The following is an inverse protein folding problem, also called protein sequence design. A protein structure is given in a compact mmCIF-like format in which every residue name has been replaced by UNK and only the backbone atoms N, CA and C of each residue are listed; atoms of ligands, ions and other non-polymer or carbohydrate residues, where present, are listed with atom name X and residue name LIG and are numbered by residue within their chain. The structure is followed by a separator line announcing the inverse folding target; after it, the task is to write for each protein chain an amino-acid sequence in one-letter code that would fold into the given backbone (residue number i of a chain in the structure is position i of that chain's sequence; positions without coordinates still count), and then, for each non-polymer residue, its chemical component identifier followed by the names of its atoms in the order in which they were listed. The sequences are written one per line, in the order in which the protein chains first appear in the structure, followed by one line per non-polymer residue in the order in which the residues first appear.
data_IF_409058872132
#
_entry.id   IF_409058872132
#
_cell.length_a   1.000
_cell.length_b   1.000
_cell.length_c   1.000
_cell.angle_alpha   90.00
_cell.angle_beta   90.00
_cell.angle_gamma   90.00
#
_symmetry.space_group_name_H-M   'P 1'
#
loop_
_entity.id
_entity.type
_entity.pdbx_description
1 polymer ?
#
# COMPACT_ATOMS: atom_id res chain seq x y z
N UNK A 1 -10.19 -61.51 -8.59
CA UNK A 1 -10.91 -61.60 -9.71
C UNK A 1 -12.02 -60.82 -10.87
N UNK A 2 -11.46 -59.84 -11.29
CA UNK A 2 -12.64 -59.26 -11.59
C UNK A 2 -12.17 -59.02 -13.70
N UNK A 3 -13.84 -59.40 -14.12
CA UNK A 3 -13.80 -59.86 -15.46
C UNK A 3 -13.74 -58.79 -16.17
N UNK A 4 -12.77 -58.67 -17.33
CA UNK A 4 -12.59 -57.80 -18.02
C UNK A 4 -13.70 -58.54 -19.50
N UNK A 5 -14.76 -56.80 -19.65
CA UNK A 5 -15.33 -57.19 -20.73
C UNK A 5 -14.78 -56.49 -22.16
N UNK A 6 -14.15 -57.75 -23.05
CA UNK A 6 -13.78 -57.05 -24.40
C UNK A 6 -14.98 -56.59 -25.25
N UNK A 7 -14.94 -55.15 -25.66
CA UNK A 7 -15.24 -54.63 -26.36
C UNK A 7 -15.21 -54.81 -27.94
N UNK A 8 -16.20 -55.61 -28.84
CA UNK A 8 -16.34 -56.01 -30.04
C UNK A 8 -15.99 -54.85 -30.43
N UNK A 9 -14.83 -54.44 -31.57
CA UNK A 9 -14.86 -53.34 -32.43
C UNK A 9 -15.68 -53.58 -34.04
N UNK A 10 -16.58 -53.01 -34.13
CA UNK A 10 -17.15 -52.88 -35.63
C UNK A 10 -16.55 -51.78 -36.42
N UNK A 11 -16.62 -52.45 -37.59
CA UNK A 11 -16.06 -51.85 -38.85
C UNK A 11 -17.18 -51.05 -39.28
N UNK A 12 -17.28 -49.98 -39.13
CA UNK A 12 -17.95 -49.10 -39.53
C UNK A 12 -17.51 -48.41 -40.95
N UNK A 13 -18.15 -48.64 -42.15
CA UNK A 13 -17.85 -48.42 -43.90
C UNK A 13 -17.93 -46.80 -43.76
N UNK A 14 -16.24 -46.14 -44.17
CA UNK A 14 -16.01 -45.01 -44.42
C UNK A 14 -17.01 -44.13 -44.70
N UNK A 15 -17.33 -43.00 -44.67
CA UNK A 15 -17.87 -42.23 -44.68
C UNK A 15 -17.12 -41.07 -45.57
N UNK A 16 -17.83 -40.59 -46.50
CA UNK A 16 -17.56 -39.62 -47.53
C UNK A 16 -16.37 -38.54 -46.82
N UNK A 17 -15.20 -38.18 -47.29
CA UNK A 17 -14.74 -37.00 -46.88
C UNK A 17 -15.00 -35.94 -47.58
N UNK A 18 -15.91 -35.32 -46.61
CA UNK A 18 -16.68 -33.83 -46.70
C UNK A 18 -16.03 -32.83 -47.09
N UNK A 19 -15.54 -32.37 -48.32
CA UNK A 19 -14.60 -31.11 -48.81
C UNK A 19 -14.60 -30.35 -47.58
N UNK A 20 -13.86 -29.52 -47.50
CA UNK A 20 -14.04 -28.69 -46.43
C UNK A 20 -14.60 -27.14 -47.04
N UNK A 21 -15.73 -27.13 -46.45
CA UNK A 21 -16.13 -26.26 -46.44
C UNK A 21 -15.81 -24.96 -46.54
N UNK A 22 -15.21 -24.00 -47.68
CA UNK A 22 -14.35 -23.17 -47.34
C UNK A 22 -15.15 -22.18 -46.70
N UNK A 23 -15.36 -21.67 -45.56
CA UNK A 23 -15.97 -20.32 -44.99
C UNK A 23 -16.09 -19.16 -45.31
N UNK A 24 -17.54 -18.67 -46.05
CA UNK A 24 -17.55 -17.22 -46.33
C UNK A 24 -16.83 -16.16 -45.63
N UNK A 25 -16.35 -15.29 -45.83
CA UNK A 25 -15.07 -14.47 -45.55
C UNK A 25 -16.32 -13.17 -45.07
N UNK A 26 -17.51 -13.70 -44.53
CA UNK A 26 -18.54 -12.92 -43.54
C UNK A 26 -18.84 -13.40 -41.76
N UNK A 27 -17.41 -14.35 -41.61
CA UNK A 27 -17.59 -14.80 -40.01
C UNK A 27 -16.53 -14.67 -39.73
N UNK A 28 -15.89 -13.10 -39.61
CA UNK A 28 -15.22 -12.51 -38.91
C UNK A 28 -15.90 -12.26 -37.63
N UNK A 29 -15.60 -12.41 -36.14
CA UNK A 29 -16.23 -11.46 -35.12
C UNK A 29 -16.24 -10.05 -34.99
N UNK A 30 -16.64 -9.61 -35.01
CA UNK A 30 -16.80 -8.06 -34.84
C UNK A 30 -15.69 -7.53 -34.28
N UNK A 31 -15.10 -6.67 -34.26
CA UNK A 31 -13.71 -5.84 -33.50
C UNK A 31 -14.08 -5.70 -32.43
N UNK A 32 -13.79 -5.90 -31.16
CA UNK A 32 -13.87 -5.63 -29.76
C UNK A 32 -13.82 -4.00 -30.03
N UNK A 33 -14.86 -3.49 -29.09
CA UNK A 33 -15.26 -2.29 -29.32
C UNK A 33 -13.88 -1.55 -27.92
N UNK A 34 -13.48 0.12 -27.85
CA UNK A 34 -12.65 0.49 -27.18
C UNK A 34 -12.86 0.26 -25.61
N UNK A 35 -13.77 0.40 -24.89
CA UNK A 35 -14.36 0.09 -23.95
C UNK A 35 -14.12 -1.31 -23.56
N UNK A 36 -14.27 -2.36 -24.04
CA UNK A 36 -13.93 -4.04 -23.74
C UNK A 36 -12.57 -4.26 -23.45
N UNK A 37 -11.70 -3.29 -24.45
CA UNK A 37 -10.25 -3.13 -24.43
C UNK A 37 -9.95 -2.56 -23.63
N UNK A 38 -9.96 -1.81 -22.92
CA UNK A 38 -10.07 -0.48 -22.08
C UNK A 38 -10.45 -1.62 -20.53
N UNK A 39 -11.29 -2.17 -20.76
CA UNK A 39 -12.39 -3.30 -19.36
C UNK A 39 -10.88 -4.08 -18.87
N UNK A 40 -10.52 -5.18 -20.03
CA UNK A 40 -9.73 -5.94 -20.29
C UNK A 40 -8.33 -5.81 -19.96
N UNK A 41 -7.56 -4.65 -20.29
CA UNK A 41 -6.62 -4.58 -19.73
C UNK A 41 -6.01 -3.63 -18.53
N UNK A 42 -7.58 -2.98 -17.86
CA UNK A 42 -7.32 -1.81 -16.97
C UNK A 42 -7.89 -3.33 -15.46
N UNK A 43 -9.10 -3.97 -15.70
CA UNK A 43 -9.69 -4.73 -14.91
C UNK A 43 -9.68 -6.45 -15.16
N UNK A 44 -8.13 -7.21 -15.66
CA UNK A 44 -8.06 -8.32 -16.02
C UNK A 44 -8.87 -9.18 -15.20
N UNK A 45 -9.31 -10.08 -15.04
CA UNK A 45 -9.98 -11.08 -14.01
C UNK A 45 -8.79 -12.01 -14.28
N UNK A 46 -8.67 -12.09 -12.53
CA UNK A 46 -7.95 -13.05 -11.70
C UNK A 46 -7.81 -14.69 -11.91
N UNK A 47 -6.65 -14.90 -12.60
CA UNK A 47 -7.24 -16.45 -12.81
C UNK A 47 -7.05 -17.21 -11.00
N UNK A 48 -7.95 -18.24 -10.96
CA UNK A 48 -7.80 -18.84 -9.62
C UNK A 48 -5.88 -19.57 -9.18
N UNK A 49 -5.66 -19.87 -8.02
CA UNK A 49 -4.17 -20.29 -7.66
C UNK A 49 -4.98 -22.03 -7.01
N UNK A 50 -4.44 -22.83 -7.28
CA UNK A 50 -4.49 -23.77 -6.35
C UNK A 50 -3.42 -23.18 -5.04
N UNK A 51 -4.57 -23.42 -3.73
CA UNK A 51 -3.87 -22.82 -2.82
C UNK A 51 -3.26 -23.41 -1.48
N UNK A 52 -3.18 -25.22 -1.33
CA UNK A 52 -2.80 -25.91 -0.50
C UNK A 52 -1.02 -25.78 0.26
N UNK A 53 -0.48 -25.87 -0.66
CA UNK A 53 1.05 -25.99 -0.93
C UNK A 53 1.93 -24.95 -0.65
N UNK A 54 0.61 -23.75 -0.84
CA UNK A 54 1.40 -22.09 -0.84
C UNK A 54 1.46 -21.81 1.16
N UNK A 55 0.57 -21.78 1.50
CA UNK A 55 -0.01 -22.05 2.85
C UNK A 55 1.66 -21.88 3.52
N UNK A 56 2.17 -22.62 3.95
CA UNK A 56 3.23 -22.69 4.85
C UNK A 56 4.68 -21.90 4.60
N UNK A 57 4.88 -21.45 3.24
CA UNK A 57 5.45 -20.20 2.08
C UNK A 57 5.14 -19.02 2.72
N UNK A 58 4.13 -18.80 2.62
CA UNK A 58 3.04 -17.02 2.89
C UNK A 58 3.47 -16.78 4.47
N UNK A 59 3.20 -18.39 5.39
CA UNK A 59 3.57 -17.71 7.30
C UNK A 59 5.21 -17.83 6.81
N UNK A 60 6.02 -18.39 6.39
CA UNK A 60 7.22 -18.13 6.78
C UNK A 60 7.68 -16.58 6.43
N UNK A 61 7.05 -16.02 4.69
CA UNK A 61 7.02 -15.09 4.16
C UNK A 61 6.88 -13.77 5.02
N UNK A 62 5.11 -14.19 6.11
CA UNK A 62 4.68 -13.21 6.77
C UNK A 62 5.40 -12.24 7.71
N UNK A 63 5.89 -14.02 8.59
CA UNK A 63 6.99 -14.06 10.04
C UNK A 63 7.86 -13.13 10.04
N UNK A 64 9.00 -13.60 8.53
CA UNK A 64 10.24 -13.29 8.10
C UNK A 64 9.55 -11.51 7.48
N UNK A 65 8.74 -11.14 6.86
CA UNK A 65 8.21 -9.26 7.06
C UNK A 65 8.03 -8.74 8.56
N UNK A 66 7.61 -10.04 9.54
CA UNK A 66 6.84 -9.05 11.07
C UNK A 66 8.13 -8.78 11.48
N UNK A 67 9.30 -9.82 11.46
CA UNK A 67 10.51 -9.49 12.15
C UNK A 67 11.60 -8.41 11.13
N UNK A 68 11.26 -8.68 9.66
CA UNK A 68 11.81 -7.22 9.16
C UNK A 68 11.52 -5.85 10.04
N UNK A 69 10.13 -5.78 9.84
CA UNK A 69 9.42 -4.61 10.23
C UNK A 69 9.55 -4.40 11.65
N UNK A 70 9.51 -5.48 13.12
CA UNK A 70 9.82 -5.48 13.72
C UNK A 70 10.97 -4.56 14.37
N UNK A 71 12.39 -5.03 13.98
CA UNK A 71 13.58 -4.26 14.41
C UNK A 71 14.14 -3.30 13.33
N UNK A 72 13.54 -2.86 12.80
CA UNK A 72 13.84 -1.09 11.73
C UNK A 72 13.74 -0.29 12.39
N UNK A 73 13.26 0.00 13.06
CA UNK A 73 13.19 0.85 14.15
C UNK A 73 14.29 1.33 14.93
N UNK A 74 15.25 2.67 15.17
CA UNK A 74 16.21 3.06 15.61
C UNK A 74 15.38 3.49 17.17
N UNK A 75 16.53 3.83 17.55
CA UNK A 75 16.05 4.44 19.30
C UNK A 75 15.84 3.26 20.51
N UNK A 76 14.99 3.50 20.99
CA UNK A 76 14.42 2.58 22.31
C UNK A 76 13.86 1.43 21.47
N UNK A 77 13.82 1.30 20.04
CA UNK A 77 12.73 0.40 19.27
C UNK A 77 11.54 0.56 19.15
N UNK A 78 10.85 0.19 17.69
CA UNK A 78 9.45 0.03 17.77
C UNK A 78 8.66 -0.69 19.36
N UNK A 79 9.15 -1.68 19.76
CA UNK A 79 8.34 -2.38 20.95
C UNK A 79 8.33 -1.45 22.12
N UNK A 80 9.27 -0.49 22.46
CA UNK A 80 9.29 0.48 23.73
C UNK A 80 9.17 1.79 23.28
N UNK A 81 8.39 2.48 22.08
CA UNK A 81 8.62 3.79 21.54
C UNK A 81 6.40 4.05 21.36
N UNK A 82 5.93 4.59 21.84
CA UNK A 82 4.88 5.32 21.04
C UNK A 82 5.31 6.27 20.44
N UNK A 83 5.11 6.82 19.53
CA UNK A 83 5.70 7.71 18.37
C UNK A 83 4.72 8.65 18.17
N UNK A 84 4.52 10.09 18.15
CA UNK A 84 3.91 10.81 17.46
C UNK A 84 2.26 10.93 17.65
N UNK A 85 1.49 11.00 16.60
CA UNK A 85 0.18 10.93 16.76
C UNK A 85 -0.55 9.64 17.20
N UNK A 86 0.50 8.49 17.49
CA UNK A 86 -0.20 6.76 17.91
C UNK A 86 -0.72 7.83 19.77
N UNK A 87 0.43 8.30 20.16
CA UNK A 87 0.21 8.49 21.44
C UNK A 87 -0.65 9.68 21.90
N UNK A 88 0.14 11.10 21.22
CA UNK A 88 -0.64 11.66 21.85
C UNK A 88 -2.40 12.56 21.48
N UNK A 89 -2.49 11.85 19.85
CA UNK A 89 -4.34 11.80 19.83
C UNK A 89 -4.76 10.60 20.20
N UNK A 90 -4.12 9.47 19.13
CA UNK A 90 -5.30 8.34 19.66
C UNK A 90 -4.87 7.39 20.88
N UNK A 91 -3.80 7.35 21.38
CA UNK A 91 -3.97 6.34 22.67
C UNK A 91 -4.43 7.60 23.92
N UNK A 92 -4.30 8.71 24.10
CA UNK A 92 -4.50 10.22 24.73
C UNK A 92 -6.18 9.89 25.25
N UNK A 93 -6.89 10.14 23.33
CA UNK A 93 -8.09 10.49 23.48
C UNK A 93 -9.05 9.04 23.85
N UNK A 94 -8.45 7.54 23.25
CA UNK A 94 -8.91 6.80 23.70
C UNK A 94 -9.08 6.08 25.27
N UNK A 95 -8.08 6.90 26.17
CA UNK A 95 -8.10 7.01 27.56
C UNK A 95 -8.68 7.93 28.17
N UNK A 96 -8.68 8.86 27.98
CA UNK A 96 -9.29 10.44 28.04
C UNK A 96 -11.03 10.49 27.83
N UNK A 97 -11.46 10.40 26.72
CA UNK A 97 -12.49 10.09 26.29
C UNK A 97 -13.51 9.24 25.86
N UNK A 98 -14.91 9.50 25.84
CA UNK A 98 -15.80 8.26 25.35
C UNK A 98 -15.13 7.38 24.06
N UNK A 99 -15.49 6.21 23.60
CA UNK A 99 -15.24 5.41 22.44
C UNK A 99 -15.87 6.41 21.39
N UNK A 100 -17.11 6.74 21.36
CA UNK A 100 -17.64 7.28 20.00
C UNK A 100 -16.32 8.44 19.68
N UNK A 101 -16.51 9.62 20.99
CA UNK A 101 -15.64 10.43 20.73
C UNK A 101 -14.16 10.37 20.13
N UNK A 102 -13.57 9.40 20.85
CA UNK A 102 -12.47 9.18 20.38
C UNK A 102 -12.01 8.56 18.96
N UNK A 103 -13.17 7.98 18.88
CA UNK A 103 -13.13 6.96 17.11
C UNK A 103 -13.28 8.53 15.94
N UNK A 104 -14.10 9.13 16.89
CA UNK A 104 -14.59 10.45 15.35
C UNK A 104 -14.30 11.69 15.72
N UNK A 105 -12.54 11.74 16.76
CA UNK A 105 -12.46 13.52 16.75
C UNK A 105 -11.58 13.19 15.55
N UNK A 106 -11.54 14.65 14.58
CA UNK A 106 -10.51 14.57 13.66
C UNK A 106 -9.28 14.90 13.97
N UNK A 107 -8.07 14.41 13.47
CA UNK A 107 -7.18 15.08 13.67
C UNK A 107 -6.02 15.02 12.50
N UNK A 108 -5.68 16.71 12.35
CA UNK A 108 -5.39 17.58 11.19
C UNK A 108 -5.79 17.49 10.00
N UNK A 109 -6.93 17.22 9.86
CA UNK A 109 -8.25 16.91 8.88
C UNK A 109 -7.95 15.89 8.21
N UNK A 110 -7.73 15.00 9.38
CA UNK A 110 -8.32 13.32 9.24
C UNK A 110 -9.42 12.82 9.82
N UNK A 111 -10.26 11.95 9.65
CA UNK A 111 -10.70 11.22 10.62
C UNK A 111 -9.83 10.15 11.41
N UNK A 112 -9.09 9.78 10.55
CA UNK A 112 -7.86 8.75 10.99
C UNK A 112 -8.59 7.38 11.77
N UNK A 113 -10.05 6.64 11.04
CA UNK A 113 -10.77 6.24 11.91
C UNK A 113 -10.49 4.22 12.03
N UNK A 114 -9.14 4.15 11.16
CA UNK A 114 -8.77 2.99 11.63
C UNK A 114 -7.70 2.74 12.19
N UNK A 115 -6.61 4.12 12.56
CA UNK A 115 -5.68 3.89 13.97
C UNK A 115 -6.19 3.93 14.83
N UNK A 116 -7.65 4.79 15.18
CA UNK A 116 -8.53 5.40 16.44
C UNK A 116 -8.94 3.61 17.07
N UNK A 117 -9.56 3.16 16.16
CA UNK A 117 -10.18 1.70 16.27
C UNK A 117 -8.83 1.02 17.00
N UNK A 118 -7.97 1.00 16.56
CA UNK A 118 -6.63 0.06 17.39
C UNK A 118 -6.23 0.97 18.30
N UNK A 119 -6.37 2.10 18.77
CA UNK A 119 -5.93 2.79 20.19
C UNK A 119 -7.06 2.48 21.13
N UNK A 120 -8.23 2.46 20.90
CA UNK A 120 -9.27 1.71 21.70
C UNK A 120 -9.26 0.06 22.25
N UNK A 121 -8.59 -0.72 21.32
CA UNK A 121 -8.01 -2.12 21.49
C UNK A 121 -7.33 -2.00 22.60
N UNK A 122 -5.98 -1.22 22.11
CA UNK A 122 -4.87 -1.20 22.74
C UNK A 122 -5.04 -0.63 23.92
N UNK A 123 -5.79 0.43 24.41
CA UNK A 123 -5.92 0.65 26.34
C UNK A 123 -6.99 -0.55 26.78
N UNK A 124 -7.55 -1.64 25.85
CA UNK A 124 -8.06 -2.62 26.57
C UNK A 124 -6.30 -3.40 27.60
N UNK A 125 -5.61 -2.78 27.12
CA UNK A 125 -4.09 -3.65 27.87
C UNK A 125 -3.51 -2.81 28.99
N UNK A 126 -2.81 -3.00 30.09
CA UNK A 126 -2.29 -2.64 30.54
C UNK A 126 -1.13 -1.00 30.08
N UNK A 127 -1.30 -0.27 30.61
CA UNK A 127 -0.44 1.11 29.92
C UNK A 127 1.06 0.40 29.41
N UNK A 128 1.77 -0.77 30.37
CA UNK A 128 3.05 -0.95 30.33
C UNK A 128 3.24 -2.16 28.84
N UNK A 129 1.87 -2.12 28.33
CA UNK A 129 1.76 -3.14 27.20
C UNK A 129 1.73 -1.69 26.00
N UNK A 130 1.30 -1.03 26.43
CA UNK A 130 0.97 0.17 24.48
C UNK A 130 1.56 0.01 23.56
N UNK A 131 2.69 0.43 24.08
CA UNK A 131 4.18 0.19 22.64
C UNK A 131 4.08 -1.16 21.95
N UNK A 132 4.11 -2.42 23.09
CA UNK A 132 4.05 -3.46 22.17
C UNK A 132 3.21 -3.86 21.17
N UNK A 133 1.42 -3.26 22.12
CA UNK A 133 0.35 -3.92 21.04
C UNK A 133 0.01 -2.85 19.97
N UNK A 134 0.39 -1.71 20.31
CA UNK A 134 0.40 -1.06 18.69
C UNK A 134 1.16 -1.07 17.83
N UNK A 135 2.33 -1.50 17.74
CA UNK A 135 3.57 -2.05 17.03
C UNK A 135 2.89 -2.97 16.76
N UNK A 136 2.63 -3.87 17.41
CA UNK A 136 1.82 -5.48 16.88
C UNK A 136 0.73 -5.10 15.55
N UNK A 137 0.20 -4.19 15.89
CA UNK A 137 -1.04 -4.12 15.36
C UNK A 137 -0.46 -3.26 13.87
N UNK A 138 0.48 -2.02 13.56
CA UNK A 138 1.40 -1.00 12.74
C UNK A 138 2.08 -2.65 11.68
N UNK A 139 2.65 -3.68 12.11
CA UNK A 139 3.26 -4.75 11.24
C UNK A 139 2.29 -5.78 10.75
N UNK A 140 0.78 -5.86 11.96
CA UNK A 140 0.24 -7.16 11.45
C UNK A 140 -0.76 -6.39 9.89
N UNK A 141 -1.14 -5.22 10.31
CA UNK A 141 -1.92 -4.47 8.99
C UNK A 141 -0.99 -4.40 7.86
N UNK A 142 0.44 -3.77 8.09
CA UNK A 142 1.64 -3.88 6.79
C UNK A 142 1.90 -5.03 6.06
N UNK A 143 1.87 -6.21 6.37
CA UNK A 143 1.61 -7.24 6.83
C UNK A 143 0.37 -7.83 5.83
N UNK A 144 -0.60 -7.48 5.90
CA UNK A 144 -2.00 -7.87 5.33
C UNK A 144 -1.88 -6.95 4.67
N UNK A 145 -2.02 -5.44 4.66
CA UNK A 145 -1.68 -4.66 3.04
C UNK A 145 -1.03 -5.30 2.42
N UNK A 146 0.65 -6.12 2.42
CA UNK A 146 1.13 -6.62 1.40
C UNK A 146 0.75 -7.64 0.55
N UNK A 147 0.01 -8.36 1.58
CA UNK A 147 -0.60 -9.65 1.22
C UNK A 147 -2.38 -9.46 0.24
N UNK A 148 -2.30 -8.43 1.04
CA UNK A 148 -3.87 -7.99 -0.22
C UNK A 148 -3.03 -7.60 -1.86
N UNK A 149 -1.86 -6.48 -1.75
CA UNK A 149 -1.56 -6.16 -2.53
C UNK A 149 -0.54 -7.20 -3.99
N UNK A 150 -0.38 -8.24 -3.44
CA UNK A 150 0.37 -9.25 -3.66
C UNK A 150 -0.85 -10.12 -4.65
N UNK A 151 -1.91 -10.37 -3.63
CA UNK A 151 -3.14 -10.75 -4.06
C UNK A 151 -3.84 -10.31 -5.09
N UNK A 152 -4.21 -8.77 -4.78
CA UNK A 152 -4.80 -8.02 -5.97
C UNK A 152 -4.14 -8.08 -7.18
N UNK A 153 -2.89 -8.05 -6.98
CA UNK A 153 -2.05 -7.63 -8.26
C UNK A 153 -2.10 -9.06 -9.50
N UNK A 154 -3.09 -10.32 -9.11
CA UNK A 154 -2.73 -11.23 -9.86
C UNK A 154 -3.02 -11.25 -10.83
N UNK A 155 -4.22 -10.20 -10.99
CA UNK A 155 -4.92 -9.97 -12.67
C UNK A 155 -4.14 -9.13 -13.73
N UNK A 156 -3.20 -8.07 -13.44
CA UNK A 156 -2.13 -7.84 -14.02
C UNK A 156 -1.25 -8.71 -13.91
N UNK A 157 -0.08 -9.15 -13.37
CA UNK A 157 1.05 -9.97 -12.70
C UNK A 157 0.68 -11.27 -12.33
N UNK A 158 1.07 -12.13 -13.59
CA UNK A 158 0.41 -14.12 -13.66
C UNK A 158 1.78 -14.16 -12.52
N UNK A 159 3.06 -13.89 -13.19
CA UNK A 159 4.13 -14.67 -12.20
C UNK A 159 4.22 -14.04 -10.82
N UNK A 160 4.68 -14.94 -9.84
CA UNK A 160 4.70 -14.76 -8.24
C UNK A 160 5.75 -13.48 -7.79
N UNK A 161 6.72 -13.49 -8.91
CA UNK A 161 7.99 -12.42 -8.48
C UNK A 161 7.79 -11.11 -8.81
N UNK A 162 6.42 -10.93 -9.91
CA UNK A 162 6.00 -9.47 -10.69
C UNK A 162 5.04 -8.99 -9.38
N UNK A 163 4.16 -9.82 -8.98
CA UNK A 163 3.49 -9.56 -7.54
C UNK A 163 4.28 -9.38 -6.35
N UNK A 164 5.37 -10.25 -5.90
CA UNK A 164 5.54 -9.78 -4.87
C UNK A 164 7.02 -8.30 -5.09
N UNK A 165 7.45 -8.44 -6.25
CA UNK A 165 7.87 -6.76 -6.82
C UNK A 165 7.06 -5.35 -6.52
N UNK A 166 5.92 -5.63 -6.38
CA UNK A 166 4.64 -4.40 -6.28
C UNK A 166 4.24 -4.33 -4.34
N UNK A 167 4.13 -6.01 -4.21
CA UNK A 167 3.68 -5.64 -2.70
C UNK A 167 4.98 -5.66 -1.81
N UNK A 168 6.52 -5.81 -2.27
CA UNK A 168 7.35 -5.70 -0.89
C UNK A 168 7.61 -4.18 -0.37
N UNK A 169 7.70 -3.21 -1.79
CA UNK A 169 7.65 -1.93 -1.18
C UNK A 169 7.13 -1.58 0.36
N UNK A 170 5.39 -2.43 0.18
CA UNK A 170 5.12 -2.21 1.30
C UNK A 170 5.82 -2.34 2.86
N UNK A 171 6.42 -4.07 2.61
CA UNK A 171 7.31 -3.98 3.62
C UNK A 171 9.11 -3.50 3.84
N UNK A 172 9.35 -3.06 2.67
CA UNK A 172 10.52 -2.64 2.45
C UNK A 172 10.63 -1.29 2.92
N UNK A 173 9.69 -0.42 2.17
CA UNK A 173 9.31 1.01 2.74
C UNK A 173 10.63 1.60 2.93
N UNK A 174 11.39 2.18 1.83
CA UNK A 174 13.03 2.35 1.44
C UNK A 174 12.76 4.13 1.33
N UNK A 175 11.75 4.57 1.51
CA UNK A 175 11.09 5.86 1.70
C UNK A 175 10.04 6.25 2.72
N UNK A 176 10.59 7.27 3.46
CA UNK A 176 9.85 7.75 4.63
C UNK A 176 10.19 7.18 5.98
N UNK A 177 11.11 5.88 6.06
CA UNK A 177 11.56 5.25 7.06
C UNK A 177 11.69 6.00 8.59
N UNK A 178 11.99 7.15 8.40
CA UNK A 178 12.28 7.93 9.72
C UNK A 178 10.74 8.42 10.41
N UNK A 179 9.74 8.75 9.49
CA UNK A 179 8.21 9.03 9.72
C UNK A 179 7.29 7.73 9.68
N UNK A 180 7.33 7.07 8.91
CA UNK A 180 6.42 6.40 8.69
C UNK A 180 6.54 4.89 9.04
N UNK A 181 7.50 4.63 9.60
CA UNK A 181 7.55 3.37 10.08
C UNK A 181 6.99 2.48 11.32
N UNK A 182 6.34 1.44 11.70
CA UNK A 182 5.64 0.76 12.92
C UNK A 182 5.15 1.90 13.74
N UNK A 183 4.16 2.83 13.02
CA UNK A 183 3.47 3.78 13.28
C UNK A 183 1.60 3.75 12.62
N UNK A 184 0.94 3.45 13.56
CA UNK A 184 -0.24 3.31 13.03
C UNK A 184 -1.00 4.41 12.36
N UNK A 185 -0.96 5.62 12.47
CA UNK A 185 -0.97 7.19 11.84
C UNK A 185 -0.66 7.09 10.57
N UNK A 186 0.21 6.74 10.21
CA UNK A 186 1.25 6.67 8.92
C UNK A 186 0.82 5.38 8.27
N UNK A 187 -0.02 4.55 8.73
CA UNK A 187 -0.58 3.14 7.53
C UNK A 187 -1.25 3.76 6.26
N UNK A 188 -1.75 5.08 7.13
CA UNK A 188 -3.01 5.55 5.57
C UNK A 188 -1.76 5.47 4.38
N UNK A 189 -0.56 5.92 4.38
CA UNK A 189 -0.38 6.16 2.97
C UNK A 189 -0.04 4.74 2.40
N UNK A 190 0.26 3.48 2.89
CA UNK A 190 0.17 2.24 2.51
C UNK A 190 -1.10 2.08 1.89
N UNK A 191 -1.95 2.05 2.85
CA UNK A 191 -3.12 2.14 2.97
C UNK A 191 -4.04 2.81 1.36
N UNK A 192 -3.56 3.95 0.79
CA UNK A 192 -3.67 4.65 0.11
C UNK A 192 -3.07 3.63 -1.52
N UNK A 193 -2.02 3.18 -1.29
CA UNK A 193 -1.58 2.38 -2.34
C UNK A 193 -2.47 0.70 -2.80
N UNK A 194 -2.62 0.50 -1.05
CA UNK A 194 -4.15 -0.88 -1.07
C UNK A 194 -5.03 -0.74 -1.62
N UNK A 195 -5.42 0.26 -1.77
CA UNK A 195 -6.64 0.93 -2.06
C UNK A 195 -7.20 1.10 -3.96
N UNK A 196 -5.51 1.13 -3.96
CA UNK A 196 -5.12 1.64 -5.59
C UNK A 196 -5.46 0.41 -6.00
N UNK A 197 -4.79 -0.78 -5.96
CA UNK A 197 -4.87 -2.16 -5.95
C UNK A 197 -6.30 -2.94 -5.70
N UNK A 198 -7.07 -2.60 -4.81
CA UNK A 198 -8.45 -3.31 -4.61
C UNK A 198 -9.14 -2.71 -5.79
N UNK A 199 -9.11 -1.15 -5.96
CA UNK A 199 -10.05 -0.84 -7.05
C UNK A 199 -9.66 -1.24 -8.91
N UNK A 200 -7.98 -2.01 -8.76
CA UNK A 200 -7.89 -3.14 -9.87
C UNK A 200 -8.56 -4.13 -10.01
N UNK A 201 -8.06 -4.75 -8.76
CA UNK A 201 -8.95 -5.79 -8.80
C UNK A 201 -9.94 -6.76 -8.63
N UNK A 202 -10.28 -7.74 -10.02
CA UNK A 202 -11.66 -8.37 -9.95
C UNK A 202 -11.32 -9.82 -9.04
N UNK A 203 -12.09 -9.47 -8.08
CA UNK A 203 -12.70 -10.24 -6.81
C UNK A 203 -13.63 -11.62 -7.30
N UNK A 204 -12.92 -12.82 -7.53
CA UNK A 204 -13.53 -14.26 -8.09
C UNK A 204 -14.52 -14.51 -6.32
N UNK A 205 -13.98 -14.54 -5.48
CA UNK A 205 -13.95 -15.25 -4.18
C UNK A 205 -15.07 -14.18 -3.34
N UNK A 206 -15.99 -15.09 -2.11
CA UNK A 206 -16.76 -14.48 -1.62
C UNK A 206 -15.97 -13.29 -0.46
N UNK A 207 -14.58 -13.82 0.28
CA UNK A 207 -13.53 -13.21 1.09
C UNK A 207 -13.02 -11.73 0.31
N UNK A 208 -13.17 -11.60 -1.02
CA UNK A 208 -12.38 -10.25 -1.81
C UNK A 208 -13.72 -9.64 -2.24
N UNK A 209 -14.78 -10.27 -2.18
CA UNK A 209 -16.07 -8.99 -2.73
C UNK A 209 -16.50 -8.29 -1.37
N UNK A 210 -16.39 -9.06 -0.06
CA UNK A 210 -16.87 -8.42 0.51
C UNK A 210 -15.80 -7.37 1.93
N UNK A 211 -14.93 -8.09 1.48
CA UNK A 211 -13.46 -7.97 2.08
C UNK A 211 -12.71 -7.02 1.33
N UNK A 212 -12.70 -6.38 0.33
CA UNK A 212 -12.21 -5.94 -0.81
C UNK A 212 -13.13 -3.92 -0.33
N UNK A 213 -14.48 -3.59 -0.23
CA UNK A 213 -15.53 -2.41 -0.08
C UNK A 213 -14.94 -2.18 1.90
N UNK A 214 -14.69 -3.76 2.63
CA UNK A 214 -14.63 -3.25 3.64
C UNK A 214 -13.45 -2.68 4.03
N UNK A 215 -12.40 -2.51 3.43
CA UNK A 215 -10.87 -2.32 3.45
C UNK A 215 -10.71 -1.00 2.39
N UNK A 216 -11.34 -0.51 1.77
CA UNK A 216 -11.76 0.71 1.18
C UNK A 216 -12.51 1.55 1.50
N UNK A 217 -13.37 1.13 2.44
CA UNK A 217 -14.61 2.05 3.60
C UNK A 217 -13.61 2.35 4.40
N UNK A 218 -12.28 1.87 5.15
CA UNK A 218 -11.71 2.02 6.31
C UNK A 218 -10.65 3.09 5.48
N UNK A 219 -10.11 2.46 4.53
CA UNK A 219 -9.46 3.82 3.87
C UNK A 219 -9.99 4.51 3.83
N UNK A 220 -10.97 5.00 3.05
CA UNK A 220 -11.38 6.56 3.18
C UNK A 220 -12.46 6.80 4.15
N UNK A 221 -12.32 6.47 4.83
CA UNK A 221 -12.83 6.99 6.29
C UNK A 221 -11.68 7.07 7.56
N UNK A 222 -10.73 6.88 6.69
CA UNK A 222 -9.04 6.83 7.59
C UNK A 222 -8.33 8.63 7.04
N UNK A 223 -8.88 8.32 5.69
CA UNK A 223 -7.73 9.67 5.08
C UNK A 223 -8.95 10.47 4.07
N UNK A 224 -8.92 11.51 3.77
CA UNK A 224 -8.96 12.39 3.19
C UNK A 224 -8.62 12.84 1.38
N UNK A 225 -7.14 11.54 1.66
CA UNK A 225 -6.30 11.99 0.21
C UNK A 225 -7.16 10.74 -0.81
N UNK A 226 -8.34 9.85 -0.02
CA UNK A 226 -8.83 8.55 -0.85
C UNK A 226 -9.73 9.20 -1.53
N UNK A 227 -9.91 10.38 -1.38
CA UNK A 227 -10.51 11.70 -2.41
C UNK A 227 -9.82 11.42 -3.96
N UNK A 228 -8.57 11.20 -4.23
CA UNK A 228 -7.74 10.70 -4.95
C UNK A 228 -7.76 9.44 -5.97
N UNK A 229 -8.37 9.00 -5.38
CA UNK A 229 -9.26 7.27 -5.62
C UNK A 229 -10.48 7.32 -6.35
N UNK A 230 -11.48 8.05 -6.04
CA UNK A 230 -12.57 8.26 -6.89
C UNK A 230 -12.41 8.27 -8.10
N UNK A 231 -12.03 8.77 -8.74
CA UNK A 231 -12.14 8.85 -10.48
C UNK A 231 -11.97 7.14 -11.25
N UNK A 232 -10.60 6.39 -10.50
CA UNK A 232 -10.49 5.02 -10.67
C UNK A 232 -11.79 4.01 -10.31
N UNK A 233 -12.03 4.44 -9.08
CA UNK A 233 -13.75 3.79 -8.47
C UNK A 233 -14.79 4.25 -9.48
N UNK A 234 -14.78 5.42 -9.95
CA UNK A 234 -15.71 5.52 -10.90
C UNK A 234 -15.56 5.10 -12.65
N UNK A 235 -14.48 4.95 -12.35
CA UNK A 235 -13.99 4.52 -14.13
C UNK A 235 -14.43 2.90 -14.54
N UNK A 236 -14.03 2.41 -13.04
CA UNK A 236 -14.29 0.61 -12.58
C UNK A 236 -15.83 0.66 -12.67
N UNK A 237 -16.82 1.10 -12.22
CA UNK A 237 -17.92 1.28 -12.14
C UNK A 237 -18.73 1.54 -13.98
N UNK A 238 -18.08 1.93 -14.60
CA UNK A 238 -18.10 2.50 -15.83
C UNK A 238 -18.17 1.54 -16.50
N UNK A 239 -16.82 1.15 -16.72
CA UNK A 239 -16.46 0.22 -17.61
C UNK A 239 -17.21 -1.42 -17.14
N UNK A 240 -17.04 -2.20 -15.67
CA UNK A 240 -17.27 -3.18 -15.67
C UNK A 240 -19.05 -3.68 -15.37
N UNK A 241 -19.58 -2.10 -15.01
CA UNK A 241 -20.98 -2.21 -14.57
C UNK A 241 -21.46 -3.65 -14.29
N UNK A 242 -20.44 -4.09 -12.82
CA UNK A 242 -21.30 -4.82 -11.78
C UNK A 242 -20.99 -4.96 -10.51
N UNK A 243 -22.03 -5.68 -9.40
CA UNK A 243 -22.14 -4.93 -8.34
C UNK A 243 -21.02 -4.76 -7.48
N UNK A 244 -19.94 -5.96 -7.41
CA UNK A 244 -18.59 -5.53 -6.97
C UNK A 244 -17.78 -3.95 -6.87
N UNK A 245 -17.94 -3.72 -8.37
CA UNK A 245 -17.82 -2.45 -8.63
C UNK A 245 -18.77 -0.92 -8.00
N UNK A 246 -19.79 -1.39 -7.46
CA UNK A 246 -20.95 -0.55 -7.10
C UNK A 246 -20.14 -0.31 -5.82
N UNK A 247 -20.20 -1.64 -4.89
CA UNK A 247 -20.22 -1.30 -4.01
C UNK A 247 -18.40 -0.70 -3.42
N UNK A 248 -17.68 -1.26 -4.24
CA UNK A 248 -16.21 -0.64 -4.11
C UNK A 248 -16.16 1.16 -4.22
N UNK A 249 -17.07 1.53 -5.39
CA UNK A 249 -17.33 2.87 -5.45
C UNK A 249 -18.02 3.81 -4.17
N UNK A 250 -19.15 2.73 -3.41
CA UNK A 250 -19.98 3.31 -2.45
C UNK A 250 -19.24 3.52 -1.12
N UNK A 251 -17.98 1.83 -0.91
CA UNK A 251 -17.26 2.33 0.07
C UNK A 251 -16.38 3.75 0.15
N UNK A 252 -15.84 3.94 -0.99
CA UNK A 252 -14.64 5.06 -1.64
C UNK A 252 -15.62 6.31 -1.19
N UNK A 253 -16.61 6.33 -2.21
CA UNK A 253 -17.14 7.69 -1.96
C UNK A 253 -17.62 8.31 -0.53
N UNK A 254 -18.62 7.29 0.10
CA UNK A 254 -19.09 7.03 1.28
C UNK A 254 -18.06 7.57 2.37
N UNK A 255 -16.59 7.15 1.99
CA UNK A 255 -15.80 7.62 3.55
C UNK A 255 -15.01 8.84 3.06
N UNK A 256 -14.92 9.77 1.75
CA UNK A 256 -14.86 11.11 1.06
C UNK A 256 -15.64 11.79 1.54
N UNK A 257 -17.23 11.66 1.08
CA UNK A 257 -18.08 12.65 1.79
C UNK A 257 -18.01 13.06 3.10
N UNK A 258 -17.72 11.51 4.13
CA UNK A 258 -17.75 11.99 5.83
C UNK A 258 -15.77 12.85 5.55
N UNK A 259 -15.36 12.75 4.94
CA UNK A 259 -13.85 13.55 5.77
C UNK A 259 -14.44 14.96 4.91
N UNK A 260 -14.87 15.40 3.59
CA UNK A 260 -15.57 16.63 3.32
C UNK A 260 -16.35 16.83 3.98
N UNK A 261 -17.26 16.53 4.40
CA UNK A 261 -18.00 17.27 5.46
C UNK A 261 -17.61 17.69 6.62
N UNK A 262 -16.78 16.59 7.25
CA UNK A 262 -16.08 17.26 8.48
C UNK A 262 -14.81 18.46 8.07
N UNK A 263 -14.59 18.22 6.87
CA UNK A 263 -13.55 20.18 6.59
C UNK A 263 -14.59 20.95 6.42
N UNK A 264 -15.58 20.41 6.00
CA UNK A 264 -16.39 21.84 5.13
C UNK A 264 -17.53 22.62 6.45
N UNK A 265 -17.27 21.84 7.81
CA UNK A 265 -18.01 21.99 8.74
C UNK A 265 -17.14 22.38 9.96
N UNK A 266 -15.74 22.60 8.98
CA UNK A 266 -14.74 22.83 10.37
C UNK A 266 -14.48 21.72 11.58
N UNK A 267 -14.80 20.54 11.60
CA UNK A 267 -15.21 19.94 12.60
C UNK A 267 -13.01 19.52 12.59
N UNK A 268 -13.21 19.01 10.94
CA UNK A 268 -11.51 18.19 10.94
C UNK A 268 -10.88 19.53 10.31
N UNK A 269 -10.69 20.76 10.63
CA UNK A 269 -9.74 21.69 10.64
C UNK A 269 -8.62 21.44 10.35
N UNK A 270 -7.35 22.20 9.36
CA UNK A 270 -6.02 21.75 9.19
C UNK A 270 -5.39 23.26 9.50
N UNK A 271 -5.97 24.03 10.71
CA UNK A 271 -5.46 25.24 10.73
C UNK A 271 -4.09 25.12 11.74
N UNK A 272 -3.04 25.85 11.18
CA UNK A 272 -1.65 25.54 12.24
C UNK A 272 -1.21 24.60 11.48
N UNK A 273 -1.31 23.53 10.25
CA UNK A 273 -0.21 22.34 10.06
C UNK A 273 0.29 22.55 8.98
N UNK A 274 -0.62 23.16 8.14
CA UNK A 274 -0.44 23.85 6.69
C UNK A 274 -0.81 24.66 5.86
N UNK A 275 -0.41 25.14 4.76
CA UNK A 275 -1.46 26.32 3.97
C UNK A 275 -1.62 25.16 2.83
N UNK A 276 -2.56 25.55 2.22
CA UNK A 276 -3.20 24.76 0.49
C UNK A 276 -1.88 25.83 -0.18
N UNK A 277 -1.39 24.69 -0.92
CA UNK A 277 -0.91 25.74 -1.94
C UNK A 277 -1.03 24.99 -3.36
N UNK A 278 -1.94 25.54 -4.26
CA UNK A 278 -2.08 24.63 -5.53
C UNK A 278 -1.11 25.14 -6.98
N UNK A 279 0.21 25.54 -6.56
CA UNK A 279 0.86 26.37 -7.48
C UNK A 279 1.14 25.14 -8.32
N UNK A 280 0.82 24.39 -9.79
CA UNK A 280 1.02 23.45 -10.17
C UNK A 280 2.55 23.40 -11.18
N UNK A 281 3.44 25.18 -10.82
CA UNK A 281 4.72 24.89 -11.16
C UNK A 281 5.35 24.28 -10.15
N UNK A 282 5.29 24.59 -8.68
CA UNK A 282 5.71 24.23 -7.39
C UNK A 282 5.46 22.41 -7.40
N UNK A 283 4.14 21.93 -7.71
CA UNK A 283 3.79 20.23 -7.94
C UNK A 283 4.90 19.21 -8.64
N UNK A 284 4.73 20.47 -9.80
CA UNK A 284 5.77 19.43 -10.80
C UNK A 284 6.99 19.18 -10.84
N UNK A 285 7.69 20.48 -9.99
CA UNK A 285 8.83 20.66 -9.34
C UNK A 285 9.39 19.88 -8.16
N UNK A 286 8.09 19.55 -7.16
CA UNK A 286 8.51 18.60 -6.13
C UNK A 286 8.47 17.07 -6.57
N UNK A 287 7.32 16.74 -7.53
CA UNK A 287 7.80 15.27 -7.93
C UNK A 287 8.29 15.25 -8.97
N UNK A 288 8.90 16.12 -9.32
CA UNK A 288 10.61 15.61 -9.96
C UNK A 288 11.47 15.55 -9.01
N UNK A 289 11.74 16.72 -7.79
CA UNK A 289 13.20 16.71 -6.82
C UNK A 289 12.87 15.70 -5.93
N UNK A 290 11.70 15.38 -5.29
CA UNK A 290 11.23 14.67 -3.94
C UNK A 290 10.59 13.55 -4.67
N UNK A 291 9.56 13.32 -4.69
CA UNK A 291 9.03 11.62 -5.63
C UNK A 291 10.02 10.82 -6.10
N UNK A 292 10.46 11.14 -7.41
CA UNK A 292 11.39 10.39 -8.66
C UNK A 292 12.70 10.17 -7.41
N UNK A 293 13.12 10.84 -7.33
CA UNK A 293 14.83 10.49 -6.04
C UNK A 293 14.46 9.22 -4.97
N UNK A 294 13.45 10.35 -4.21
CA UNK A 294 13.02 8.82 -3.22
C UNK A 294 12.93 7.88 -3.55
N UNK A 295 11.69 7.45 -4.26
CA UNK A 295 11.64 6.18 -5.05
C UNK A 295 12.77 5.32 -5.13
N UNK A 296 13.81 5.84 -6.12
CA UNK A 296 15.24 5.32 -6.62
C UNK A 296 16.39 5.24 -5.82
N UNK A 297 16.04 6.19 -5.35
CA UNK A 297 17.55 6.51 -4.08
C UNK A 297 17.16 6.26 -2.30
N UNK A 298 16.02 6.04 -2.10
CA UNK A 298 15.98 6.20 -0.51
C UNK A 298 16.02 7.71 0.28
N UNK A 299 15.52 7.26 1.46
CA UNK A 299 15.41 8.53 2.32
C UNK A 299 16.81 9.17 2.78
N UNK A 300 17.82 8.22 2.89
CA UNK A 300 19.16 8.58 3.43
C UNK A 300 19.66 9.41 2.53
N UNK A 301 19.86 9.13 0.48
CA UNK A 301 20.31 9.38 -0.40
C UNK A 301 19.55 11.05 -0.43
N UNK A 302 18.22 11.00 -0.10
CA UNK A 302 17.22 12.27 -0.42
C UNK A 302 17.59 13.44 0.56
N UNK A 303 18.54 13.01 1.57
CA UNK A 303 18.94 14.13 2.88
C UNK A 303 20.13 14.67 2.41
N UNK A 304 21.03 13.91 1.45
CA UNK A 304 21.75 14.16 0.86
C UNK A 304 21.97 15.47 -0.41
N UNK A 305 20.59 15.44 -1.30
CA UNK A 305 20.58 15.63 -2.34
C UNK A 305 20.99 17.11 -3.24
N UNK A 306 20.86 18.03 -1.85
CA UNK A 306 20.93 19.64 -1.84
C UNK A 306 22.57 19.71 -2.63
N UNK A 307 23.35 18.92 -1.60
CA UNK A 307 25.04 18.32 -1.88
C UNK A 307 25.64 17.86 -3.02
N UNK A 308 24.55 16.97 -3.15
CA UNK A 308 25.30 16.41 -4.89
C UNK A 308 24.05 16.53 -6.02
N UNK A 309 23.93 17.62 -6.71
CA UNK A 309 22.73 17.92 -7.61
C UNK A 309 22.78 16.63 -8.77
N UNK A 310 23.61 15.99 -8.95
CA UNK A 310 23.96 15.27 -9.92
C UNK A 310 22.67 13.67 -10.07
N UNK A 311 22.58 13.57 -8.36
CA UNK A 311 21.91 12.31 -8.11
C UNK A 311 20.45 12.71 -8.65
N UNK A 312 19.77 13.73 -8.34
CA UNK A 312 18.40 13.83 -9.45
C UNK A 312 18.54 13.11 -11.23
N UNK A 313 19.26 13.48 -11.55
CA UNK A 313 19.61 12.33 -13.01
C UNK A 313 19.85 11.51 -12.84
N UNK A 314 20.27 10.77 -11.94
CA UNK A 314 20.16 9.82 -11.51
C UNK A 314 19.26 8.87 -11.49
N UNK A 315 18.24 9.39 -10.84
CA UNK A 315 17.11 8.96 -9.87
C UNK A 315 16.73 8.89 -11.49
N UNK A 316 16.24 10.02 -12.22
CA UNK A 316 15.21 9.76 -13.37
C UNK A 316 16.28 9.04 -14.66
N UNK A 317 17.15 8.66 -14.43
CA UNK A 317 17.72 7.47 -15.42
C UNK A 317 17.43 6.64 -15.07
N UNK A 318 16.94 5.68 -14.24
CA UNK A 318 16.43 4.80 -13.75
C UNK A 318 14.87 4.60 -14.35
N UNK A 319 14.59 5.43 -14.09
CA UNK A 319 12.89 5.65 -14.70
C UNK A 319 13.26 5.69 -16.32
N UNK A 320 13.75 6.75 -17.12
CA UNK A 320 13.96 6.22 -18.43
C UNK A 320 14.85 5.27 -19.07
N UNK A 321 15.88 4.28 -18.13
CA UNK A 321 16.19 2.90 -19.06
C UNK A 321 14.83 2.34 -18.35
N UNK A 322 14.31 2.39 -17.44
CA UNK A 322 13.10 1.14 -17.83
C UNK A 322 12.08 1.32 -18.95
N UNK A 323 11.70 2.74 -19.92
CA UNK A 323 11.15 3.31 -20.12
C UNK A 323 12.10 2.49 -21.77
N UNK A 324 12.81 2.98 -21.66
CA UNK A 324 14.12 2.64 -23.49
C UNK A 324 13.75 0.51 -23.16
N UNK A 325 14.01 -0.31 -21.57
CA UNK A 325 14.41 -1.19 -22.02
C UNK A 325 12.70 -1.73 -22.26
N UNK A 326 11.87 -1.29 -22.08
CA UNK A 326 10.29 -1.45 -22.30
C UNK A 326 10.18 -2.26 -24.10
N UNK A 327 10.44 -1.33 -24.94
CA UNK A 327 10.83 -1.13 -25.88
C UNK A 327 11.75 -2.68 -26.52
N UNK A 328 12.50 -3.49 -25.47
CA UNK A 328 13.20 -4.54 -26.21
C UNK A 328 12.35 -5.57 -26.46
N UNK A 329 12.07 -6.25 -27.42
CA UNK A 329 11.67 -7.18 -28.27
C UNK A 329 11.51 -8.72 -27.09
N UNK A 330 11.99 -9.00 -25.89
CA UNK A 330 11.88 -9.85 -24.91
C UNK A 330 10.76 -9.47 -24.20
N UNK A 331 10.15 -8.27 -23.63
CA UNK A 331 9.61 -7.59 -23.14
C UNK A 331 8.10 -7.68 -23.50
N UNK A 332 6.57 -7.86 -22.82
CA UNK A 332 5.30 -7.80 -23.22
C UNK A 332 4.77 -6.25 -22.07
N UNK A 333 5.18 -5.33 -22.49
CA UNK A 333 5.01 -3.77 -21.26
C UNK A 333 3.37 -3.67 -21.29
N UNK A 334 2.79 -3.29 -19.78
CA UNK A 334 1.46 -3.39 -19.92
C UNK A 334 1.54 -1.58 -19.94
N UNK A 335 1.34 -1.11 -21.14
CA UNK A 335 1.75 0.68 -21.31
C UNK A 335 0.40 1.50 -20.90
N UNK A 336 -0.92 0.62 -20.77
CA UNK A 336 -2.07 1.09 -20.21
C UNK A 336 -2.03 1.10 -19.15
N UNK A 337 -1.61 -0.19 -18.47
CA UNK A 337 -1.56 0.19 -16.80
C UNK A 337 -0.50 0.82 -16.61
N UNK A 338 0.87 0.86 -17.06
CA UNK A 338 1.65 1.96 -16.26
C UNK A 338 1.70 3.47 -16.54
N UNK A 339 0.73 3.72 -17.81
CA UNK A 339 0.36 5.09 -17.42
C UNK A 339 -0.87 5.37 -16.37
N UNK A 340 -2.06 4.39 -16.17
CA UNK A 340 -2.81 4.57 -14.90
C UNK A 340 -2.18 4.54 -13.71
N UNK A 341 -0.92 3.63 -13.48
CA UNK A 341 0.00 3.98 -12.18
C UNK A 341 0.62 5.00 -11.97
N UNK A 342 1.17 5.80 -13.08
CA UNK A 342 1.80 6.90 -13.08
C UNK A 342 0.78 8.12 -13.10
N UNK A 343 0.00 8.33 -13.62
CA UNK A 343 -1.40 8.94 -13.48
C UNK A 343 -1.52 9.07 -11.80
N UNK A 344 -1.98 8.07 -11.18
CA UNK A 344 -1.92 8.12 -9.69
C UNK A 344 -0.84 8.09 -8.69
N UNK A 345 -0.01 7.90 -9.13
CA UNK A 345 1.38 8.44 -8.72
C UNK A 345 1.57 10.17 -8.38
N UNK A 346 1.00 10.72 -9.65
CA UNK A 346 1.37 11.85 -9.48
C UNK A 346 0.08 12.70 -9.01
N UNK A 347 -0.97 12.01 -9.12
CA UNK A 347 -2.63 12.64 -8.50
C UNK A 347 -2.56 12.49 -7.11
N UNK A 348 -2.44 11.15 -6.48
CA UNK A 348 -1.97 11.13 -4.84
C UNK A 348 -0.94 12.27 -4.27
N UNK A 349 0.36 12.51 -5.14
CA UNK A 349 1.24 13.33 -5.01
C UNK A 349 0.92 14.47 -4.77
N UNK A 350 0.10 15.09 -5.95
CA UNK A 350 -0.41 16.59 -5.59
C UNK A 350 -1.31 16.75 -4.99
N UNK A 351 -2.67 15.82 -4.68
CA UNK A 351 -3.34 15.99 -3.86
C UNK A 351 -3.12 15.70 -2.09
N UNK A 352 -2.05 14.81 -1.73
CA UNK A 352 -0.97 15.50 -0.76
C UNK A 352 -0.53 16.83 -0.35
N UNK A 353 0.40 17.24 -1.33
CA UNK A 353 1.32 18.18 -0.85
C UNK A 353 0.14 19.56 -0.90
N UNK A 354 -0.47 19.94 -2.72
CA UNK A 354 -1.52 20.91 -2.31
C UNK A 354 -2.32 21.15 -1.12
N UNK A 355 -2.94 19.91 -0.46
CA UNK A 355 -3.64 20.41 0.83
C UNK A 355 -2.54 20.48 2.17
N UNK A 356 -1.29 20.04 1.69
CA UNK A 356 -0.62 20.53 2.67
C UNK A 356 1.00 21.55 3.07
N UNK A 357 0.64 22.15 1.51
CA UNK A 357 1.22 23.26 1.17
C UNK A 357 3.28 23.28 1.17
N UNK A 358 3.54 21.84 2.12
CA UNK A 358 4.75 21.02 1.87
C UNK A 358 4.84 19.99 1.98
N UNK A 359 6.18 18.99 1.49
CA UNK A 359 6.03 17.51 1.51
C UNK A 359 6.41 17.52 2.70
N UNK A 360 6.13 16.97 3.64
CA UNK A 360 6.36 15.82 4.52
C UNK A 360 6.73 14.44 3.69
N UNK A 361 7.95 14.07 4.01
CA UNK A 361 8.43 12.34 3.86
C UNK A 361 7.36 11.67 3.32
N UNK A 362 6.88 11.15 4.53
CA UNK A 362 5.71 10.30 4.59
C UNK A 362 5.09 10.38 3.44
N UNK A 363 4.34 11.33 2.84
CA UNK A 363 3.73 11.59 1.28
C UNK A 363 4.45 10.97 0.16
N UNK A 364 5.71 10.85 0.30
CA UNK A 364 6.16 10.27 -0.88
C UNK A 364 6.18 8.41 -0.65
N UNK A 365 5.50 7.88 0.35
CA UNK A 365 5.19 6.66 0.38
C UNK A 365 3.90 5.94 -0.73
N UNK A 366 3.10 6.21 -1.16
CA UNK A 366 1.92 5.99 -2.12
C UNK A 366 2.40 6.35 -3.62
N UNK A 367 2.99 7.56 -3.92
CA UNK A 367 3.49 7.82 -5.28
C UNK A 367 4.77 7.01 -5.43
N UNK A 368 5.68 7.23 -4.28
CA UNK A 368 6.84 5.69 -4.52
C UNK A 368 6.42 4.29 -4.95
N UNK A 369 5.40 4.08 -3.95
CA UNK A 369 4.71 2.50 -4.95
C UNK A 369 4.73 2.32 -5.91
N UNK A 370 3.50 3.52 -6.28
CA UNK A 370 2.75 3.47 -7.69
C UNK A 370 4.29 3.56 -8.55
N UNK A 371 5.62 4.58 -8.22
CA UNK A 371 6.40 4.46 -9.16
C UNK A 371 6.98 3.02 -10.05
N UNK A 372 7.48 2.65 -8.65
CA UNK A 372 7.72 0.77 -8.94
C UNK A 372 6.55 0.04 -9.76
N UNK A 373 5.64 0.55 -9.13
CA UNK A 373 4.12 -0.28 -10.05
C UNK A 373 4.66 -0.08 -11.58
N UNK A 374 4.34 1.46 -12.42
CA UNK A 374 5.20 1.90 -13.13
C UNK A 374 6.47 0.76 -14.15
N UNK A 375 7.40 0.83 -13.32
CA UNK A 375 8.46 0.43 -13.54
C UNK A 375 8.36 -1.44 -14.05
N UNK A 376 7.36 -2.09 -12.85
CA UNK A 376 7.28 -3.47 -12.99
C UNK A 376 6.03 -3.74 -14.26
N UNK A 377 5.54 -2.85 -14.37
CA UNK A 377 4.18 -3.07 -15.07
C UNK A 377 5.24 -2.74 -16.77
N UNK A 378 6.49 -2.01 -17.12
CA UNK A 378 7.17 -1.69 -17.75
C UNK A 378 8.09 -2.69 -18.36
N UNK A 379 8.30 -3.37 -17.36
CA UNK A 379 9.25 -4.93 -17.52
C UNK A 379 9.02 -6.11 -17.10
N UNK A 380 8.00 -5.97 -17.71
CA UNK A 380 6.98 -7.40 -18.04
C UNK A 380 7.74 -8.47 -18.62
N UNK A 381 8.21 -9.50 -18.37
CA UNK A 381 8.39 -10.72 -19.47
C UNK A 381 7.73 -11.36 -20.31
N UNK A 382 8.36 -11.66 -21.59
CA UNK A 382 7.32 -12.44 -22.39
C UNK A 382 6.74 -13.37 -22.48
N UNK A 383 7.45 -14.20 -21.69
CA UNK A 383 7.01 -15.87 -21.07
C UNK A 383 5.69 -15.51 -19.87
N UNK A 384 5.56 -14.55 -19.18
CA UNK A 384 3.99 -14.46 -18.41
C UNK A 384 2.86 -13.93 -19.54
N UNK A 385 2.77 -14.40 -21.03
CA UNK A 385 1.94 -14.50 -21.90
C UNK A 385 1.07 -15.77 -21.59
N UNK A 386 -0.81 -15.90 -21.99
CA UNK A 386 -1.52 -16.71 -21.75
C UNK A 386 -0.96 -18.18 -22.33
N UNK A 387 -1.70 -18.98 -22.18
CA UNK A 387 -0.30 -20.39 -22.32
C UNK A 387 -1.68 -20.85 -24.24
N UNK A 388 -2.42 -20.07 -24.11
CA UNK A 388 -3.00 -19.90 -25.38
C UNK A 388 -2.65 -19.55 -26.96
N UNK A 389 -1.29 -19.19 -26.56
CA UNK A 389 -0.26 -18.20 -27.61
C UNK A 389 0.91 -19.46 -27.82
N UNK A 390 0.66 -19.90 -28.92
CA UNK A 390 1.88 -21.03 -29.26
C UNK A 390 3.26 -20.68 -29.14
N UNK A 391 3.98 -21.72 -28.28
CA UNK A 391 5.11 -21.01 -27.34
C UNK A 391 6.26 -20.39 -28.68
N UNK A 392 7.03 -19.21 -28.78
CA UNK A 392 7.69 -18.91 -29.97
C UNK A 392 8.92 -19.69 -29.79
N UNK A 393 9.11 -20.60 -30.58
CA UNK A 393 10.59 -21.82 -29.88
C UNK A 393 11.69 -21.34 -29.97
N UNK A 394 11.83 -19.98 -29.14
CA UNK A 394 13.53 -19.76 -28.89
C UNK A 394 13.79 -19.60 -27.53
N UNK A 395 14.99 -20.11 -27.08
CA UNK A 395 15.65 -20.19 -26.02
C UNK A 395 16.01 -18.73 -25.17
N UNK A 396 14.42 -18.09 -25.19
CA UNK A 396 14.27 -16.71 -24.28
C UNK A 396 14.11 -16.42 -23.02
N UNK A 397 14.30 -18.13 -22.60
CA UNK A 397 13.50 -17.97 -20.63
C UNK A 397 14.32 -17.30 -19.97
N UNK A 398 15.81 -16.76 -19.85
CA UNK A 398 16.03 -16.14 -19.04
C UNK A 398 16.36 -14.65 -18.86
N UNK A 399 17.06 -14.40 -20.33
CA UNK A 399 17.05 -12.94 -20.12
C UNK A 399 16.13 -11.81 -20.29
N UNK A 400 14.56 -12.53 -20.58
CA UNK A 400 13.88 -11.42 -20.22
C UNK A 400 13.39 -11.23 -18.55
N UNK A 401 13.76 -11.92 -17.91
CA UNK A 401 14.14 -11.61 -16.33
C UNK A 401 15.17 -10.35 -15.75
N UNK A 402 16.29 -10.30 -16.54
CA UNK A 402 17.31 -9.91 -15.91
C UNK A 402 16.73 -8.45 -15.32
N UNK A 403 15.87 -7.42 -16.11
CA UNK A 403 15.79 -5.76 -16.01
C UNK A 403 14.86 -6.01 -14.47
N UNK A 404 13.86 -7.35 -14.34
CA UNK A 404 12.95 -7.61 -12.98
C UNK A 404 13.62 -7.64 -11.96
N UNK A 405 14.92 -8.47 -12.03
CA UNK A 405 15.96 -8.92 -11.27
C UNK A 405 16.91 -7.82 -10.68
N UNK A 406 17.55 -7.01 -11.69
CA UNK A 406 18.08 -5.96 -11.29
C UNK A 406 17.42 -4.90 -10.64
N UNK A 407 15.74 -4.31 -11.22
CA UNK A 407 15.18 -3.77 -10.24
C UNK A 407 14.53 -4.55 -9.25
N UNK A 408 14.51 -5.81 -8.69
CA UNK A 408 14.36 -6.53 -7.47
C UNK A 408 15.70 -6.06 -6.38
N UNK A 409 16.91 -6.57 -7.39
CA UNK A 409 18.13 -6.02 -6.55
C UNK A 409 18.55 -4.85 -5.97
N UNK A 410 17.72 -3.47 -7.10
CA UNK A 410 17.87 -2.12 -6.53
C UNK A 410 16.95 -2.10 -5.11
N UNK A 411 15.32 -2.02 -5.40
CA UNK A 411 14.51 -2.13 -3.92
C UNK A 411 15.52 -3.14 -2.35
N UNK A 412 15.81 -4.20 -2.88
CA UNK A 412 16.78 -4.51 -1.67
C UNK A 412 17.64 -3.60 -1.26
N UNK A 413 18.60 -3.35 -1.84
CA UNK A 413 19.71 -2.56 -1.83
C UNK A 413 19.58 -1.31 -1.27
N UNK A 414 18.08 -0.21 -1.43
CA UNK A 414 17.67 0.51 -0.89
C UNK A 414 17.47 0.41 -0.06
N UNK A 415 16.29 -0.43 0.06
CA UNK A 415 15.89 -1.24 1.74
C UNK A 415 16.53 -1.59 2.53
N UNK A 416 18.08 -1.83 2.59
CA UNK A 416 19.39 -2.77 3.25
C UNK A 416 19.67 -0.98 3.94
N UNK A 417 20.00 -0.22 2.66
CA UNK A 417 20.74 0.79 2.64
C UNK A 417 19.82 1.88 4.14
N UNK A 418 18.58 2.03 3.58
CA UNK A 418 17.65 2.91 4.28
C UNK A 418 16.94 1.83 5.38
N UNK A 419 17.66 0.64 6.02
CA UNK A 419 17.09 -0.06 7.04
C UNK A 419 16.77 0.58 8.22
N UNK A 420 17.42 1.44 8.61
CA UNK A 420 17.40 2.50 10.29
C UNK A 420 18.08 3.38 9.68
N UNK A 421 17.17 4.28 9.46
CA UNK A 421 17.03 5.74 9.18
C UNK A 421 16.69 6.55 10.62
N UNK A 422 17.85 7.66 11.29
CA UNK A 422 18.13 8.36 12.06
C UNK A 422 17.07 9.90 11.96
N UNK A 423 15.84 9.36 12.83
CA UNK A 423 14.92 10.69 12.80
C UNK A 423 15.52 11.56 14.41
N UNK A 424 15.78 12.59 14.10
CA UNK A 424 15.73 13.12 15.76
C UNK A 424 15.37 13.49 16.54
N UNK A 425 14.03 13.95 16.11
CA UNK A 425 13.09 13.67 17.00
C UNK A 425 12.37 12.36 17.70
N UNK A 426 12.39 11.12 16.86
CA UNK A 426 11.95 9.60 17.26
C UNK A 426 13.18 8.91 17.73
N UNK A 427 14.67 9.00 17.33
CA UNK A 427 15.87 8.01 18.00
C UNK A 427 15.75 8.44 19.50
N UNK A 428 15.54 9.81 19.43
CA UNK A 428 15.98 10.37 21.11
C UNK A 428 14.22 9.96 21.58
N UNK A 429 13.33 9.64 21.60
CA UNK A 429 12.57 9.48 22.36
C UNK A 429 13.03 8.03 23.00
N UNK A 430 12.67 8.31 24.26
CA UNK A 430 12.42 7.54 25.82
C UNK A 430 11.90 6.54 25.91
N UNK A 431 12.12 5.31 26.07
CA UNK A 431 11.84 4.12 26.31
C UNK A 431 10.98 4.51 26.98
N UNK A 432 9.19 3.49 26.46
CA UNK A 432 7.77 3.96 26.96
C UNK A 432 8.24 3.20 28.25
N UNK A 433 8.70 1.67 28.58
CA UNK A 433 8.40 1.24 29.73
C UNK A 433 9.09 1.85 30.98
N UNK A 434 10.23 2.09 31.01
CA UNK A 434 10.81 3.11 31.56
C UNK A 434 10.65 4.38 31.94
N UNK A 435 9.59 4.84 31.28
CA UNK A 435 8.85 6.23 31.32
C UNK A 435 7.24 5.73 32.60
N UNK A 436 6.76 5.21 31.84
CA UNK A 436 5.75 4.19 32.70
C UNK A 436 6.27 3.45 34.46
N UNK A 437 6.99 2.64 34.12
CA UNK A 437 7.56 2.42 35.73
C UNK A 437 7.52 3.67 36.61
N UNK A 438 8.59 4.88 35.87
CA UNK A 438 8.44 6.37 36.61
C UNK A 438 7.54 6.78 37.20
N UNK A 439 6.34 6.81 36.55
CA UNK A 439 5.09 7.59 36.49
C UNK A 439 3.95 6.21 37.49
N UNK A 440 4.47 4.98 37.40
CA UNK A 440 3.82 4.11 38.25
C UNK A 440 4.10 4.73 40.23
N UNK A 441 5.35 4.74 39.71
CA UNK A 441 6.27 4.79 41.55
C UNK A 441 5.38 6.41 41.97
N UNK A 442 5.54 7.12 41.00
CA UNK A 442 4.72 8.76 40.89
C UNK A 442 3.35 8.42 41.94
N UNK A 443 2.34 7.87 41.25
CA UNK A 443 0.89 7.28 41.48
C UNK A 443 0.77 6.83 42.25
N UNK A 444 1.98 6.36 42.78
CA UNK A 444 2.05 5.42 44.25
C UNK A 444 2.57 5.99 45.64
N UNK A 445 3.36 7.02 45.24
CA UNK A 445 4.18 7.83 45.99
C UNK A 445 3.27 9.15 46.37
N UNK A 446 1.79 9.74 45.60
CA UNK A 446 1.46 10.46 45.37
C UNK A 446 -0.11 10.15 45.29
N UNK A 447 -0.99 9.70 46.26
CA UNK A 447 -2.00 9.48 45.82
C UNK A 447 -2.58 10.56 45.27
N UNK A 448 -2.61 11.77 45.51
CA UNK A 448 -3.79 13.02 45.11
C UNK A 448 -3.38 13.09 43.56
N UNK A 449 -2.33 12.57 42.58
CA UNK A 449 -2.18 12.79 41.52
C UNK A 449 -3.66 12.26 40.66
N UNK A 450 -4.45 12.56 39.86
CA UNK A 450 -5.08 12.27 39.39
C UNK A 450 -4.96 11.18 37.66
N UNK A 451 -3.78 12.19 36.77
CA UNK A 451 -3.29 11.51 36.01
C UNK A 451 -1.55 12.24 35.80
N UNK A 452 -1.12 11.84 35.00
CA UNK A 452 0.41 11.80 34.90
C UNK A 452 1.08 11.85 33.23
N UNK A 453 2.03 12.43 33.14
CA UNK A 453 2.17 12.45 31.53
C UNK A 453 3.39 11.58 31.21
N UNK A 454 2.74 10.58 29.96
CA UNK A 454 3.94 9.81 29.57
C UNK A 454 4.35 10.38 28.18
N UNK A 455 5.78 10.52 27.78
CA UNK A 455 6.21 10.99 26.61
C UNK A 455 5.87 10.07 25.19
N UNK A 456 5.60 10.95 24.21
CA UNK A 456 5.57 10.03 22.28
C UNK A 456 6.02 10.60 21.93
N UNK A 457 6.09 11.51 22.42
CA UNK A 457 7.42 12.60 20.95
C UNK A 457 8.62 13.40 22.23
N UNK A 458 9.42 14.37 21.23
CA UNK A 458 10.32 15.07 22.14
C UNK A 458 8.83 16.22 22.82
N UNK A 459 9.81 16.79 23.56
CA UNK A 459 8.55 17.41 24.97
C UNK A 459 8.38 18.44 24.09
N UNK A 460 8.73 19.38 23.08
CA UNK A 460 8.63 20.62 22.70
C UNK A 460 7.59 20.31 21.55
N UNK A 461 7.09 19.41 20.87
CA UNK A 461 5.81 18.79 20.37
C UNK A 461 4.50 19.09 21.23
N UNK A 462 3.82 20.07 20.31
CA UNK A 462 2.39 19.57 21.08
C UNK A 462 1.46 18.78 21.08
N UNK A 463 2.33 17.22 20.27
CA UNK A 463 1.43 16.33 20.01
C UNK A 463 2.50 14.81 20.70
N UNK A 464 3.52 15.29 21.94
CA UNK A 464 4.33 14.93 22.80
C UNK A 464 3.96 14.25 24.06
N UNK A 465 2.79 14.05 24.49
CA UNK A 465 2.11 13.55 25.60
C UNK A 465 0.91 12.58 25.44
N UNK A 466 0.82 11.46 26.38
CA UNK A 466 -0.29 10.94 26.60
C UNK A 466 -0.22 11.24 28.66
N UNK A 467 -1.92 11.69 28.33
CA UNK A 467 -2.22 12.13 29.61
C UNK A 467 -2.73 10.27 30.16
N UNK A 468 -1.98 9.52 30.98
CA UNK A 468 -2.11 8.48 31.77
C UNK A 468 -3.41 8.41 33.52
N UNK A 469 -4.44 8.14 33.44
CA UNK A 469 -4.90 8.08 34.35
C UNK A 469 -4.17 7.18 35.75
N UNK A 470 -4.04 7.60 36.88
CA UNK A 470 -3.45 7.00 38.25
C UNK A 470 -4.08 5.66 38.34
N UNK A 471 -5.17 5.92 38.11
CA UNK A 471 -6.16 4.35 38.49
C UNK A 471 -5.66 3.42 37.34
N UNK A 472 -4.84 3.51 36.05
CA UNK A 472 -4.62 2.67 35.17
C UNK A 472 -2.84 2.10 35.60
N UNK A 473 -2.79 2.81 36.26
CA UNK A 473 -0.73 2.71 36.74
C UNK A 473 -0.47 2.41 38.15
N UNK A 474 -2.12 1.96 38.93
CA UNK A 474 -1.87 1.81 40.25
C UNK A 474 -1.82 0.17 40.26
#
# INVERSE_FOLDING_TARGET
MIIRHDRVESDDPAAPTALPVVGSAQDRPPSPSLASRLRDALFPVTAEQSRRRRRAVWVVVLVAAAVYLAFRTPGAGAFDTVWAEDGADFLDDAVGAGPLDAITTPVNGYYLLYPRLLAEITTLFPVSWWAVVNTLFAIATTCAMAAVVYQASAGHFRRPLLRLAVAAPIVLQWVANGQAVNNVATLQFAALYTGFWLLVYVAKGRIGKVGGPVVLAMVSLTTILALALVPLALLRLALRRDRDSLWLTLATAGGVVVQVLGLASGAATRAGIGETRADPGWVIGSFRRLAVPATFLGETVLRTISAHPWLWVVAWLVLVAAVLVAFWRALRPAWLFAALAFAYALGLFATEIVAMGKVPDRYLVAPSFLLITVVVALLRPQDAAPPDDPPAGGRRGLASYVPLVVLLGLVVHLSVANYRVDYPDRTEVRSWTAQVDRRTHQCRDNPSLDSVDVLSGPRQMPYGRVHVPCERLR
#
